data_IF_905251486001
#
_entry.id   IF_905251486001
#
_cell.length_a   1.000
_cell.length_b   1.000
_cell.length_c   1.000
_cell.angle_alpha   90.00
_cell.angle_beta   90.00
_cell.angle_gamma   90.00
#
_symmetry.space_group_name_H-M   'P 1'
#
loop_
_entity.id
_entity.type
_entity.pdbx_description
1 polymer ?
#
# COMPACT_ATOMS: atom_id res chain seq x y z
N UNK A 1 -8.36 12.74 5.57
CA UNK A 1 -10.01 13.22 6.33
C UNK A 1 -10.16 14.71 6.79
N UNK A 2 -9.25 15.76 6.33
CA UNK A 2 -9.53 17.12 6.69
C UNK A 2 -10.60 17.91 5.87
N UNK A 3 -11.09 17.49 4.93
CA UNK A 3 -11.88 17.75 3.58
C UNK A 3 -12.86 16.42 3.07
N UNK A 4 -13.98 17.13 2.62
CA UNK A 4 -15.58 16.47 2.23
C UNK A 4 -15.18 16.21 0.97
N UNK A 5 -15.99 14.93 0.46
CA UNK A 5 -15.88 14.31 -0.83
C UNK A 5 -17.46 15.35 -1.67
N UNK A 6 -18.01 15.63 -0.93
CA UNK A 6 -19.29 16.90 -1.09
C UNK A 6 -18.55 18.13 -2.18
N UNK A 7 -17.22 18.38 -2.00
CA UNK A 7 -16.38 19.85 -2.72
C UNK A 7 -15.36 19.53 -3.59
N UNK A 8 -14.75 18.10 -3.27
CA UNK A 8 -13.58 17.48 -3.63
C UNK A 8 -14.06 16.22 -4.21
N UNK A 9 -14.38 15.83 -5.74
CA UNK A 9 -14.71 14.91 -6.25
C UNK A 9 -13.95 14.14 -5.83
N UNK A 10 -13.76 13.00 -5.89
CA UNK A 10 -12.46 11.61 -5.53
C UNK A 10 -11.94 11.55 -6.75
N UNK A 11 -12.40 11.23 -8.02
CA UNK A 11 -11.43 11.40 -9.49
C UNK A 11 -10.23 12.21 -9.76
N UNK A 12 -10.89 13.61 -9.09
CA UNK A 12 -9.99 14.84 -9.44
C UNK A 12 -8.92 14.66 -8.21
N UNK A 13 -9.45 14.33 -6.81
CA UNK A 13 -8.26 14.34 -5.59
C UNK A 13 -7.32 13.13 -6.42
N UNK A 14 -8.13 11.74 -6.44
CA UNK A 14 -7.42 11.23 -7.18
C UNK A 14 -5.88 10.71 -8.00
N UNK A 15 -6.85 11.43 -9.28
CA UNK A 15 -5.72 12.21 -10.12
C UNK A 15 -4.38 13.06 -10.10
N UNK A 16 -5.03 14.61 -8.91
CA UNK A 16 -4.11 15.29 -8.28
C UNK A 16 -3.26 14.23 -7.14
N UNK A 17 -3.38 13.38 -6.28
CA UNK A 17 -2.42 12.57 -5.77
C UNK A 17 -1.50 12.14 -6.91
N UNK A 18 -1.82 10.92 -7.68
CA UNK A 18 -1.25 10.63 -8.33
C UNK A 18 -0.12 11.82 -9.08
N UNK A 19 -0.67 12.59 -9.64
CA UNK A 19 0.79 13.38 -10.29
C UNK A 19 1.27 13.79 -9.11
N UNK A 20 1.58 14.38 -7.83
CA UNK A 20 2.25 14.58 -6.57
C UNK A 20 2.84 13.83 -6.85
N UNK A 21 2.59 12.20 -6.32
CA UNK A 21 2.89 11.29 -5.99
C UNK A 21 4.41 10.80 -7.18
N UNK A 22 3.91 11.13 -8.34
CA UNK A 22 4.82 10.62 -9.61
C UNK A 22 6.26 11.66 -9.47
N UNK A 23 6.10 12.65 -9.03
CA UNK A 23 7.07 14.13 -8.41
C UNK A 23 7.98 14.06 -7.32
N UNK A 24 7.16 13.79 -6.26
CA UNK A 24 8.03 13.45 -4.66
C UNK A 24 8.59 11.74 -4.67
N UNK A 25 8.18 10.82 -5.75
CA UNK A 25 8.98 9.36 -6.22
C UNK A 25 10.09 9.53 -7.37
N UNK A 26 10.52 10.93 -7.73
CA UNK A 26 10.88 11.00 -9.01
C UNK A 26 10.76 10.53 -10.23
N UNK A 27 9.33 9.97 -10.15
CA UNK A 27 9.08 9.02 -11.52
C UNK A 27 8.20 10.31 -12.05
N UNK A 28 9.46 10.99 -12.85
CA UNK A 28 8.57 12.15 -13.51
C UNK A 28 7.94 11.56 -14.62
N UNK A 29 6.50 11.89 -14.56
CA UNK A 29 5.43 11.75 -15.77
C UNK A 29 4.97 12.92 -15.81
N UNK A 30 4.76 13.30 -17.78
CA UNK A 30 4.15 14.25 -18.10
C UNK A 30 3.11 14.86 -17.68
N UNK A 31 2.23 16.24 -17.11
CA UNK A 31 1.18 16.68 -17.01
C UNK A 31 0.46 15.57 -17.87
N UNK A 32 0.36 16.36 -19.24
CA UNK A 32 -0.14 15.96 -20.08
C UNK A 32 -0.96 14.35 -20.36
N UNK A 33 0.47 13.71 -20.09
CA UNK A 33 0.11 12.23 -19.99
C UNK A 33 -1.00 11.38 -18.46
N UNK A 34 -0.49 12.13 -17.75
CA UNK A 34 -1.27 11.88 -16.35
C UNK A 34 -2.68 12.30 -16.90
N UNK A 35 -3.52 14.23 -17.65
CA UNK A 35 -4.45 14.23 -17.71
C UNK A 35 -4.88 13.08 -18.64
N UNK A 36 -4.88 12.63 -19.95
CA UNK A 36 -5.17 11.96 -20.61
C UNK A 36 -5.41 10.66 -19.77
N UNK A 37 -4.73 10.16 -19.14
CA UNK A 37 -5.02 8.82 -18.13
C UNK A 37 -6.25 8.89 -17.30
N UNK A 38 -5.94 10.00 -16.74
CA UNK A 38 -6.70 10.11 -15.81
C UNK A 38 -8.38 10.53 -15.96
N UNK A 39 -8.23 11.33 -17.00
CA UNK A 39 -9.78 11.87 -17.64
C UNK A 39 -10.20 10.73 -18.33
N UNK A 40 -9.70 10.02 -19.01
CA UNK A 40 -10.01 8.63 -19.87
C UNK A 40 -10.33 7.94 -18.34
N UNK A 41 -10.10 7.23 -17.18
CA UNK A 41 -10.45 6.99 -16.53
C UNK A 41 -11.97 7.07 -15.77
N UNK A 42 -11.84 8.46 -15.66
CA UNK A 42 -12.69 8.99 -15.02
C UNK A 42 -14.39 9.03 -16.06
N UNK A 43 -14.02 8.77 -17.10
CA UNK A 43 -14.79 9.02 -18.20
C UNK A 43 -15.60 7.62 -19.44
N UNK A 44 -14.63 6.60 -18.04
CA UNK A 44 -15.04 4.64 -18.74
C UNK A 44 -16.62 4.74 -18.87
N UNK A 45 -16.96 4.46 -20.07
CA UNK A 45 -18.43 4.08 -20.93
C UNK A 45 -19.04 5.44 -21.28
N UNK A 46 -18.72 6.03 -20.93
CA UNK A 46 -18.95 7.71 -22.16
C UNK A 46 -18.08 8.57 -23.24
N UNK A 47 -16.99 7.84 -23.24
CA UNK A 47 -16.10 7.83 -24.36
C UNK A 47 -15.61 6.66 -24.88
N UNK A 48 -15.61 6.71 -26.18
CA UNK A 48 -14.55 5.41 -26.29
C UNK A 48 -13.23 6.34 -27.18
N UNK A 49 -13.35 7.38 -27.33
CA UNK A 49 -12.10 8.06 -28.25
C UNK A 49 -11.24 8.54 -27.54
N UNK A 50 -9.85 8.57 -27.91
CA UNK A 50 -8.70 9.14 -26.95
C UNK A 50 -9.08 10.39 -26.84
N UNK A 51 -8.39 11.24 -25.94
CA UNK A 51 -8.29 12.59 -24.87
C UNK A 51 -7.40 13.30 -26.01
N UNK A 52 -7.57 14.11 -26.56
CA UNK A 52 -6.77 15.15 -27.36
C UNK A 52 -6.43 16.25 -26.30
N UNK A 53 -5.13 16.85 -26.90
CA UNK A 53 -4.63 18.01 -25.67
C UNK A 53 -5.60 19.40 -26.36
N UNK A 54 -5.99 19.64 -27.50
CA UNK A 54 -7.12 20.62 -27.84
C UNK A 54 -8.64 20.16 -27.39
N UNK A 55 -8.55 19.25 -26.39
CA UNK A 55 -10.34 19.22 -26.29
C UNK A 55 -10.63 19.85 -25.08
N UNK A 56 -11.68 20.24 -24.87
CA UNK A 56 -11.90 21.29 -23.53
C UNK A 56 -11.99 20.18 -22.36
N UNK A 57 -12.49 19.21 -22.26
CA UNK A 57 -12.25 17.80 -21.34
C UNK A 57 -10.62 18.07 -21.36
N UNK A 58 -9.41 17.81 -21.78
CA UNK A 58 -8.11 17.97 -21.23
C UNK A 58 -7.82 19.30 -20.36
N UNK A 59 -8.77 20.35 -21.22
CA UNK A 59 -7.88 21.32 -20.74
C UNK A 59 -9.01 21.45 -19.10
N UNK A 60 -10.19 21.45 -19.19
CA UNK A 60 -10.67 21.03 -17.73
C UNK A 60 -9.86 19.96 -17.04
N UNK A 61 -9.48 18.64 -16.99
CA UNK A 61 -9.18 18.56 -16.39
C UNK A 61 -7.10 18.84 -15.43
N UNK A 62 -6.71 19.28 -16.52
CA UNK A 62 -5.45 20.22 -16.84
C UNK A 62 -5.48 21.49 -15.71
N UNK A 63 -6.62 22.29 -15.43
CA UNK A 63 -6.77 23.00 -14.87
C UNK A 63 -6.93 22.16 -13.56
N UNK A 64 -8.04 21.46 -13.56
CA UNK A 64 -8.39 21.05 -11.88
C UNK A 64 -7.48 20.34 -11.29
N UNK A 65 -6.15 19.33 -11.63
CA UNK A 65 -5.12 18.84 -11.51
C UNK A 65 -4.61 19.64 -11.34
N UNK A 66 -4.16 20.76 -11.60
CA UNK A 66 -2.79 22.32 -11.09
C UNK A 66 -3.44 22.87 -9.79
N UNK A 67 -5.15 22.81 -10.18
CA UNK A 67 -5.69 24.18 -8.83
C UNK A 67 -5.78 22.98 -7.93
N UNK A 68 -5.58 21.67 -7.55
CA UNK A 68 -6.05 20.77 -6.51
C UNK A 68 -4.88 20.49 -5.92
N UNK A 69 -3.71 20.73 -6.73
CA UNK A 69 -1.90 20.39 -6.27
C UNK A 69 -1.51 21.03 -5.61
N UNK A 70 -2.02 22.83 -5.53
CA UNK A 70 -1.85 23.70 -4.41
C UNK A 70 -2.29 23.52 -2.94
N UNK A 71 -3.61 23.03 -2.81
CA UNK A 71 -4.44 22.97 -2.27
C UNK A 71 -3.90 21.80 -1.23
N UNK A 72 -4.01 20.75 -1.86
CA UNK A 72 -3.39 19.01 -1.46
C UNK A 72 -2.00 19.21 -0.89
N UNK A 73 -1.10 19.92 -1.29
CA UNK A 73 0.05 19.91 -0.68
C UNK A 73 0.22 21.22 0.68
N UNK A 74 -1.01 21.91 0.41
CA UNK A 74 -1.19 22.49 1.70
C UNK A 74 -1.68 21.97 3.00
N UNK A 75 -2.98 20.88 2.29
CA UNK A 75 -3.85 20.13 3.38
C UNK A 75 -2.91 19.12 3.93
N UNK A 76 -2.43 18.64 3.09
CA UNK A 76 -0.75 17.84 3.31
C UNK A 76 0.42 18.23 4.48
N UNK A 77 0.42 19.34 4.83
CA UNK A 77 1.55 19.67 5.43
C UNK A 77 2.91 19.89 4.45
N UNK A 78 2.57 19.77 3.38
CA UNK A 78 4.34 19.71 2.78
C UNK A 78 4.89 17.95 2.79
N UNK A 79 3.69 16.88 3.47
CA UNK A 79 4.29 15.84 3.36
C UNK A 79 3.61 14.94 2.60
N UNK A 80 4.59 14.73 1.92
CA UNK A 80 4.66 14.18 0.32
C UNK A 80 4.83 12.48 0.51
N UNK A 81 5.91 12.19 1.49
CA UNK A 81 6.88 11.22 1.25
C UNK A 81 6.29 10.16 2.41
N UNK A 82 5.31 9.70 2.56
CA UNK A 82 4.97 8.93 3.41
C UNK A 82 6.08 7.47 3.41
N UNK A 83 5.74 6.82 4.79
CA UNK A 83 6.79 5.48 4.96
C UNK A 83 5.83 4.44 4.32
N UNK A 84 6.76 3.38 3.75
CA UNK A 84 6.69 2.87 2.60
C UNK A 84 6.62 1.28 3.63
N UNK A 85 6.09 0.40 3.87
CA UNK A 85 5.88 -0.98 4.17
C UNK A 85 6.60 -1.76 3.12
N UNK A 86 6.92 -1.58 2.20
CA UNK A 86 7.71 -2.28 0.79
C UNK A 86 8.79 -2.13 1.45
N UNK A 87 9.50 -1.01 1.88
CA UNK A 87 10.89 -0.51 2.55
C UNK A 87 11.30 -0.88 3.35
N UNK A 88 10.27 -0.78 4.55
CA UNK A 88 10.32 -1.64 5.79
C UNK A 88 10.83 -2.94 5.73
N UNK A 89 9.49 -4.07 4.98
CA UNK A 89 9.71 -5.24 4.99
C UNK A 89 11.00 -5.81 4.50
N UNK A 90 11.82 -5.11 3.51
CA UNK A 90 12.95 -5.24 2.53
C UNK A 90 14.14 -5.27 3.89
N UNK A 91 14.29 -4.20 4.30
CA UNK A 91 14.85 -4.03 5.50
C UNK A 91 14.81 -4.86 6.32
N UNK A 92 13.83 -6.00 7.12
CA UNK A 92 13.69 -6.26 7.81
C UNK A 92 14.14 -7.48 7.47
N UNK A 93 13.57 -8.43 6.23
CA UNK A 93 14.21 -9.15 6.05
C UNK A 93 15.79 -9.48 5.30
N UNK A 94 16.49 -8.52 5.57
CA UNK A 94 18.25 -8.12 5.29
C UNK A 94 17.84 -8.44 3.63
N UNK A 95 17.33 -7.60 2.72
CA UNK A 95 17.17 -7.80 1.47
C UNK A 95 17.62 -6.75 0.81
N UNK A 96 18.39 -5.47 1.96
CA UNK A 96 18.80 -4.19 0.99
C UNK A 96 20.10 -4.93 0.02
N UNK A 97 20.55 -3.69 -0.79
CA UNK A 97 21.35 -3.80 -1.67
C UNK A 97 22.75 -3.54 -0.68
N UNK A 98 23.25 -4.22 -0.16
CA UNK A 98 24.51 -3.58 0.01
C UNK A 98 25.74 -4.08 -1.01
N UNK A 99 26.00 -3.34 -1.50
CA UNK A 99 27.16 -3.56 -2.53
C UNK A 99 28.43 -4.49 -1.72
N UNK A 100 28.82 -4.55 -0.24
CA UNK A 100 29.34 -5.43 0.14
C UNK A 100 29.02 -6.40 1.80
N UNK A 101 29.11 -7.17 1.10
CA UNK A 101 30.27 -8.46 1.46
C UNK A 101 29.03 -9.46 2.00
N UNK A 102 29.27 -11.00 2.18
CA UNK A 102 29.00 -12.15 2.56
C UNK A 102 27.55 -12.66 2.18
N UNK A 103 27.95 -14.10 1.54
CA UNK A 103 27.90 -15.47 1.69
C UNK A 103 27.09 -16.12 2.71
N UNK A 104 25.71 -15.17 3.34
CA UNK A 104 24.79 -16.04 4.03
C UNK A 104 23.84 -16.96 2.57
N UNK A 105 23.29 -18.27 3.25
CA UNK A 105 23.54 -19.09 1.97
C UNK A 105 22.84 -18.80 1.17
N UNK A 106 22.68 -19.35 -0.09
CA UNK A 106 22.12 -18.59 -0.99
C UNK A 106 20.61 -18.95 -0.93
N UNK A 107 20.26 -20.49 -0.42
CA UNK A 107 18.52 -20.95 0.03
C UNK A 107 18.10 -19.68 0.97
N UNK A 108 18.89 -19.14 1.89
CA UNK A 108 18.19 -18.17 3.43
C UNK A 108 17.54 -16.75 2.06
N UNK A 109 18.52 -16.82 1.27
CA UNK A 109 18.13 -15.34 0.61
C UNK A 109 16.72 -15.28 -0.27
N UNK A 110 16.78 -16.67 -1.29
CA UNK A 110 15.74 -17.16 -1.83
C UNK A 110 14.49 -17.13 -1.19
N UNK A 111 14.41 -17.96 -0.02
CA UNK A 111 13.34 -17.91 1.16
C UNK A 111 12.83 -16.27 1.60
N UNK A 112 13.74 -15.25 1.62
CA UNK A 112 13.58 -14.39 2.12
C UNK A 112 12.88 -13.28 1.03
N UNK A 113 13.11 -13.81 -0.46
CA UNK A 113 12.80 -13.15 -1.43
C UNK A 113 11.32 -13.50 -1.74
N UNK A 114 11.36 -14.71 -1.56
CA UNK A 114 9.90 -15.26 -1.61
C UNK A 114 8.82 -14.85 -0.84
N UNK A 115 9.48 -14.84 0.31
CA UNK A 115 8.52 -14.31 1.43
C UNK A 115 8.06 -12.81 1.20
N UNK A 116 8.78 -11.87 0.72
CA UNK A 116 8.88 -10.71 0.34
C UNK A 116 8.00 -10.57 -0.68
N UNK A 117 8.09 -11.30 -1.68
CA UNK A 117 6.97 -11.51 -2.82
C UNK A 117 5.73 -11.61 -2.55
N UNK A 118 5.66 -12.28 -1.47
CA UNK A 118 4.20 -13.00 -0.61
C UNK A 118 3.58 -11.83 -0.11
N UNK A 119 4.29 -10.86 0.93
CA UNK A 119 4.30 -10.20 1.70
C UNK A 119 3.37 -8.63 0.45
N UNK A 120 4.10 -8.34 -0.29
CA UNK A 120 3.87 -7.59 -1.52
C UNK A 120 2.06 -7.17 -1.99
N UNK A 121 1.95 -8.80 -2.00
CA UNK A 121 0.37 -9.02 -2.29
C UNK A 121 -0.33 -8.61 -1.51
N UNK A 122 -0.05 -8.81 -0.15
CA UNK A 122 -1.06 -8.50 0.87
C UNK A 122 -0.82 -6.87 1.37
N UNK A 123 0.18 -6.68 1.24
CA UNK A 123 0.39 -5.18 1.44
C UNK A 123 -0.75 -4.26 0.02
N UNK A 124 -0.37 -5.02 -1.09
CA UNK A 124 -1.51 -4.10 -2.22
C UNK A 124 -2.94 -4.65 -1.58
N UNK A 125 -3.27 -5.69 -1.72
CA UNK A 125 -4.63 -5.86 -0.63
C UNK A 125 -4.92 -5.09 0.07
N UNK A 126 -4.05 -5.00 1.55
CA UNK A 126 -4.67 -4.03 2.43
C UNK A 126 -4.35 -2.44 2.22
N UNK A 127 -4.04 -2.42 1.31
CA UNK A 127 -3.72 -0.63 0.40
C UNK A 127 -5.37 -0.42 0.59
N UNK A 128 -5.90 -1.27 0.33
CA UNK A 128 -7.41 -0.99 -0.62
C UNK A 128 -8.21 -0.73 1.17
N UNK A 129 -8.09 -0.78 2.20
CA UNK A 129 -8.58 -0.30 3.84
C UNK A 129 -7.67 0.74 3.87
N UNK A 130 -8.03 1.90 4.97
CA UNK A 130 -7.65 2.86 5.35
C UNK A 130 -6.74 2.61 6.45
N UNK A 131 -5.71 1.11 5.67
CA UNK A 131 -4.94 0.83 7.32
C UNK A 131 -4.10 2.59 7.82
N UNK A 132 -3.00 2.74 6.92
CA UNK A 132 -1.97 3.62 6.81
C UNK A 132 -2.71 4.70 7.79
N UNK A 133 -4.14 4.80 7.84
CA UNK A 133 -4.37 6.43 8.49
C UNK A 133 -4.89 5.79 10.40
N UNK A 134 -4.85 4.27 10.69
CA UNK A 134 -5.28 4.02 11.60
C UNK A 134 -4.13 3.28 12.60
N UNK A 135 -2.82 2.59 11.91
CA UNK A 135 -1.78 2.00 12.10
C UNK A 135 -0.42 2.60 11.72
N UNK A 136 0.75 2.45 12.41
CA UNK A 136 1.72 2.72 11.97
C UNK A 136 2.35 2.09 11.16
N UNK A 137 3.19 2.17 9.95
CA UNK A 137 3.71 1.44 8.83
C UNK A 137 4.38 0.18 9.35
N UNK A 138 5.13 -0.26 10.86
CA UNK A 138 6.13 -0.95 11.42
C UNK A 138 4.23 -1.88 11.59
N UNK A 139 3.47 -1.85 11.88
CA UNK A 139 2.53 -2.51 12.50
C UNK A 139 1.75 -3.49 11.28
N UNK A 140 1.41 -2.43 10.03
CA UNK A 140 0.94 -3.18 9.02
C UNK A 140 2.44 -3.98 8.52
N UNK A 141 3.55 -3.66 8.35
CA UNK A 141 4.45 -4.58 7.69
C UNK A 141 5.07 -5.91 8.42
N UNK A 142 4.67 -5.56 9.94
CA UNK A 142 4.52 -6.76 11.02
C UNK A 142 3.24 -7.91 10.70
N UNK A 143 2.33 -7.95 10.41
CA UNK A 143 1.06 -7.99 9.80
C UNK A 143 1.14 -8.41 8.64
N UNK A 144 2.13 -8.43 7.50
CA UNK A 144 1.58 -8.43 5.92
C UNK A 144 3.14 -9.56 6.02
N UNK A 145 4.35 -9.40 6.80
CA UNK A 145 5.04 -10.61 7.36
C UNK A 145 4.41 -11.86 7.64
N UNK A 146 3.65 -11.76 9.02
CA UNK A 146 2.44 -12.67 9.29
C UNK A 146 1.46 -13.28 8.76
N UNK A 147 1.17 -12.87 7.85
CA UNK A 147 0.18 -13.32 6.63
C UNK A 147 0.85 -13.74 5.37
N UNK A 148 2.02 -13.32 4.95
CA UNK A 148 2.99 -14.28 4.22
C UNK A 148 3.32 -15.68 4.51
N UNK A 149 3.92 -15.66 5.98
CA UNK A 149 4.82 -16.95 6.97
C UNK A 149 3.30 -17.69 6.55
N UNK A 150 2.07 -16.92 7.25
CA UNK A 150 0.74 -18.32 6.98
C UNK A 150 0.54 -18.74 5.90
N UNK A 151 0.59 -18.05 4.74
CA UNK A 151 0.19 -18.83 3.65
C UNK A 151 1.42 -19.52 3.23
N UNK A 152 2.35 -19.46 3.70
CA UNK A 152 3.71 -20.87 3.07
C UNK A 152 3.63 -21.51 3.99
N UNK A 153 3.02 -22.71 3.42
CA UNK A 153 2.65 -24.25 4.22
C UNK A 153 3.91 -24.53 4.11
N UNK A 154 5.29 -24.33 3.96
CA UNK A 154 6.77 -24.39 4.05
C UNK A 154 7.26 -24.12 5.47
N UNK A 155 5.94 -23.31 6.49
CA UNK A 155 6.76 -23.01 7.45
C UNK A 155 8.24 -22.65 7.62
N UNK A 156 8.03 -20.99 7.22
CA UNK A 156 9.18 -20.44 6.90
C UNK A 156 9.96 -20.26 8.82
N UNK A 157 10.79 -20.45 9.17
CA UNK A 157 11.25 -20.59 10.30
C UNK A 157 11.89 -19.29 10.24
N UNK A 158 12.52 -18.75 9.50
CA UNK A 158 13.84 -17.82 8.73
C UNK A 158 13.64 -15.94 9.49
N UNK A 159 12.78 -16.46 10.53
CA UNK A 159 13.02 -14.70 11.19
C UNK A 159 12.84 -14.82 12.58
N UNK A 160 13.56 -15.10 13.42
CA UNK A 160 13.83 -14.67 14.90
C UNK A 160 13.45 -13.25 14.92
N UNK A 161 12.79 -13.36 15.88
CA UNK A 161 13.00 -11.55 16.67
C UNK A 161 12.78 -10.66 15.69
N UNK A 162 11.47 -10.44 14.46
CA UNK A 162 10.73 -9.90 13.47
C UNK A 162 9.94 -8.31 14.40
N UNK A 163 9.17 -9.23 15.86
CA UNK A 163 9.02 -8.12 16.63
C UNK A 163 9.74 -6.68 16.97
N UNK A 164 10.96 -7.71 17.30
CA UNK A 164 11.87 -6.17 18.54
C UNK A 164 12.28 -6.01 16.60
N UNK A 165 12.69 -6.23 16.06
CA UNK A 165 13.60 -5.88 13.84
C UNK A 165 12.42 -4.44 13.96
N UNK A 166 11.02 -4.81 13.90
CA UNK A 166 10.04 -3.81 13.53
C UNK A 166 9.50 -2.72 14.85
N UNK A 167 9.90 -3.20 16.22
CA UNK A 167 9.53 -2.25 17.51
C UNK A 167 7.98 -2.41 16.98
N UNK A 168 7.33 -3.84 17.30
CA UNK A 168 6.04 -3.72 17.18
C UNK A 168 5.05 -4.90 17.97
N UNK A 169 4.69 -4.29 18.78
CA UNK A 169 3.89 -5.19 19.86
C UNK A 169 3.04 -6.42 19.50
N UNK A 170 3.22 -8.00 19.75
CA UNK A 170 2.10 -8.76 19.10
C UNK A 170 0.85 -7.86 19.82
N UNK A 171 0.12 -7.58 20.23
CA UNK A 171 -1.33 -6.85 20.51
C UNK A 171 -1.23 -6.01 19.80
N UNK A 172 -0.41 -4.81 19.39
CA UNK A 172 -0.92 -3.66 17.89
C UNK A 172 -0.90 -4.57 16.86
N UNK A 173 -0.30 -5.88 16.40
CA UNK A 173 -0.36 -6.53 15.14
C UNK A 173 -1.71 -7.25 15.06
N UNK A 174 -2.29 -7.54 16.30
CA UNK A 174 -2.79 -8.69 16.33
C UNK A 174 -4.81 -7.73 16.79
N UNK A 175 -4.38 -6.18 17.13
CA UNK A 175 -5.80 -5.49 16.72
C UNK A 175 -5.81 -5.18 15.60
N UNK A 176 -4.29 -4.80 14.95
CA UNK A 176 -4.58 -4.41 13.35
C UNK A 176 -5.20 -5.27 12.59
N UNK A 177 -4.70 -6.73 12.86
CA UNK A 177 -5.79 -7.76 12.19
C UNK A 177 -7.00 -7.81 12.43
N UNK A 178 -7.66 -8.06 13.71
CA UNK A 178 -9.38 -8.08 14.27
C UNK A 178 -9.66 -6.97 13.18
N UNK A 179 -9.61 -5.76 13.23
CA UNK A 179 -9.50 -4.78 12.74
C UNK A 179 -10.06 -4.62 11.12
N UNK A 180 -9.21 -5.49 10.66
CA UNK A 180 -8.52 -5.43 9.32
C UNK A 180 -10.04 -6.95 9.05
N UNK A 181 -10.13 -7.85 9.40
CA UNK A 181 -11.10 -8.75 9.02
C UNK A 181 -12.59 -8.00 9.92
N UNK A 182 -12.60 -7.48 10.40
CA UNK A 182 -13.66 -6.49 11.02
C UNK A 182 -14.39 -5.82 9.29
N UNK A 183 -13.69 -5.03 9.07
CA UNK A 183 -13.51 -4.10 8.28
C UNK A 183 -13.90 -4.95 6.55
N UNK A 184 -13.28 -5.54 6.91
CA UNK A 184 -13.38 -6.82 5.66
C UNK A 184 -14.89 -7.21 5.06
N UNK A 185 -15.67 -7.79 6.35
CA UNK A 185 -16.57 -8.26 6.52
C UNK A 185 -17.70 -7.25 5.95
N UNK A 186 -17.34 -5.89 6.60
CA UNK A 186 -18.41 -4.96 6.19
C UNK A 186 -18.35 -4.49 4.95
N UNK A 187 -17.24 -4.68 3.81
CA UNK A 187 -16.96 -4.20 2.99
C UNK A 187 -17.31 -5.39 1.48
N UNK A 188 -17.57 -6.52 2.31
CA UNK A 188 -17.87 -7.79 0.85
C UNK A 188 -19.53 -7.74 0.51
N UNK A 189 -20.63 -6.60 1.41
CA UNK A 189 -21.65 -6.66 0.23
C UNK A 189 -21.68 -5.29 -1.07
N UNK A 190 -20.18 -4.50 -1.35
CA UNK A 190 -19.81 -3.42 -1.53
C UNK A 190 -19.90 -3.55 -3.02
N UNK A 191 -18.98 -5.09 -3.56
CA UNK A 191 -19.11 -5.42 -5.04
C UNK A 191 -17.83 -6.10 -4.87
N UNK A 192 -16.99 -6.41 -6.46
CA UNK A 192 -16.11 -7.76 -5.88
C UNK A 192 -14.84 -6.75 -6.24
N UNK A 193 -14.83 -5.53 -6.28
CA UNK A 193 -13.50 -5.11 -5.95
C UNK A 193 -13.18 -4.90 -4.62
N UNK A 194 -13.74 -5.22 -3.46
CA UNK A 194 -14.10 -4.67 -2.48
C UNK A 194 -13.60 -5.85 -1.58
N UNK A 195 -14.33 -7.33 -2.34
CA UNK A 195 -14.04 -8.43 -1.09
C UNK A 195 -12.74 -9.01 -0.98
N UNK A 196 -11.83 -8.55 -0.13
CA UNK A 196 -10.89 -9.05 0.19
C UNK A 196 -10.67 -9.95 1.32
N UNK A 197 -12.16 -10.19 1.99
CA UNK A 197 -11.88 -11.13 3.07
C UNK A 197 -11.37 -12.56 2.83
N UNK A 198 -12.17 -13.02 1.77
CA UNK A 198 -11.51 -14.52 1.18
C UNK A 198 -9.83 -14.78 0.75
N UNK A 199 -9.27 -13.76 0.72
CA UNK A 199 -8.09 -13.84 0.42
C UNK A 199 -6.91 -13.32 1.70
N UNK A 200 -7.35 -13.20 2.92
CA UNK A 200 -6.73 -13.36 4.08
C UNK A 200 -6.83 -14.33 4.99
N UNK A 201 -5.54 -15.02 4.97
CA UNK A 201 -5.54 -15.71 5.76
C UNK A 201 -6.19 -16.19 7.41
N UNK A 202 -6.56 -17.07 7.76
CA UNK A 202 -7.12 -17.08 9.16
C UNK A 202 -5.98 -17.57 10.10
N UNK A 203 -5.66 -16.63 10.98
CA UNK A 203 -4.75 -16.80 12.09
C UNK A 203 -5.31 -17.02 13.22
N UNK A 204 -4.78 -17.63 14.23
CA UNK A 204 -4.93 -17.29 15.64
C UNK A 204 -4.00 -16.14 16.84
N UNK A 205 -4.16 -15.81 17.67
CA UNK A 205 -3.42 -15.15 18.38
C UNK A 205 -1.88 -15.79 18.93
N UNK A 206 -2.51 -17.42 19.12
CA UNK A 206 -1.43 -17.82 19.47
C UNK A 206 -0.35 -18.33 18.37
N UNK A 207 -0.36 -18.33 17.39
CA UNK A 207 0.29 -18.37 15.80
C UNK A 207 0.95 -17.18 15.92
N UNK A 208 0.38 -16.06 15.87
CA UNK A 208 0.79 -14.72 15.52
C UNK A 208 1.97 -14.41 16.88
N UNK A 209 1.47 -14.92 17.88
CA UNK A 209 2.63 -14.41 18.97
C UNK A 209 3.74 -15.58 18.67
N UNK A 210 4.10 -16.68 18.27
CA UNK A 210 4.95 -17.37 17.84
C UNK A 210 5.58 -16.97 16.69
N UNK A 211 5.02 -16.62 15.21
CA UNK A 211 5.46 -15.93 14.70
C UNK A 211 6.58 -14.65 14.86
N UNK A 212 5.92 -13.72 15.46
CA UNK A 212 6.38 -12.33 15.95
C UNK A 212 7.89 -12.27 16.90
N UNK A 213 7.32 -13.71 17.88
CA UNK A 213 8.78 -13.90 19.40
C UNK A 213 9.14 -15.06 19.28
N UNK A 214 9.11 -15.52 17.99
CA UNK A 214 10.23 -16.98 17.82
C UNK A 214 11.53 -16.59 18.31
N UNK A 215 12.36 -16.71 19.00
CA UNK A 215 13.64 -16.67 19.67
C UNK A 215 14.70 -17.85 19.61
#
# INVERSE_FOLDING_TARGET
MRRDFAYYHYFEVAATSLFIACKAEECRRKLADVVKVCASMALQGRMSEKIDEDSSIYWKWKDVITNLEELLLEVLCFDVTPENPYKICLKTLGLEFDEDVTTTGTQDKEKAQRLFLQCTNFYELLSRLPLVLMYRTEVICGLGIVLGCKKDEEGIDCLEGIGDKLGVEVEEVWRCYCMIMEVSKALEPLGSAFQILGSIPRIERSEMEKMLNKR
#
